data_IF_341546643858
#
_entry.id   IF_341546643858
#
_cell.length_a   1.000
_cell.length_b   1.000
_cell.length_c   1.000
_cell.angle_alpha   90.00
_cell.angle_beta   90.00
_cell.angle_gamma   90.00
#
_symmetry.space_group_name_H-M   'P 1'
#
loop_
_entity.id
_entity.type
_entity.pdbx_description
1 polymer ?
#
# COMPACT_ATOMS: atom_id res chain seq x y z
N UNK A 1 11.55 -13.50 -1.74
CA UNK A 1 11.61 -12.14 -1.18
C UNK A 1 9.69 -11.47 -0.85
N UNK A 2 10.31 -10.76 0.02
CA UNK A 2 8.50 -10.16 0.11
C UNK A 2 8.92 -8.46 0.26
N UNK A 3 8.08 -8.03 -0.52
CA UNK A 3 8.44 -6.31 -0.94
C UNK A 3 6.64 -6.07 -0.51
N UNK A 4 7.30 -4.66 0.73
CA UNK A 4 5.44 -4.13 0.99
C UNK A 4 5.77 -2.90 0.33
N UNK A 5 4.55 -2.04 -0.69
CA UNK A 5 4.85 -1.22 -1.22
C UNK A 5 3.74 -0.35 -0.27
N UNK A 6 3.94 0.85 0.10
CA UNK A 6 3.20 1.77 0.86
C UNK A 6 2.65 2.82 0.27
N UNK A 7 3.47 3.33 -0.82
CA UNK A 7 3.27 4.79 -1.74
C UNK A 7 2.41 3.98 -2.74
N UNK A 8 1.31 4.75 -3.07
CA UNK A 8 0.38 4.79 -4.39
C UNK A 8 1.37 5.00 -5.40
N UNK A 9 2.49 6.32 -5.33
CA UNK A 9 3.26 6.96 -6.48
C UNK A 9 4.41 5.81 -7.01
N UNK A 10 4.23 4.57 -6.67
CA UNK A 10 5.30 3.46 -6.96
C UNK A 10 4.61 2.68 -7.72
N UNK A 11 3.25 2.87 -7.88
CA UNK A 11 2.54 2.25 -9.31
C UNK A 11 2.02 2.75 -10.33
N UNK A 12 2.31 4.20 -9.74
CA UNK A 12 1.89 4.96 -11.03
C UNK A 12 3.03 5.00 -11.66
N UNK A 13 4.51 5.01 -11.43
CA UNK A 13 5.52 5.48 -11.87
C UNK A 13 5.40 3.95 -12.81
N UNK A 14 5.27 2.85 -12.45
CA UNK A 14 5.48 1.90 -12.78
C UNK A 14 4.82 1.58 -14.11
N UNK A 15 3.66 1.84 -13.97
CA UNK A 15 2.28 2.02 -14.97
C UNK A 15 3.08 3.17 -15.99
N UNK A 16 3.49 4.20 -15.55
CA UNK A 16 3.83 5.57 -16.49
C UNK A 16 4.80 5.05 -17.47
N UNK A 17 5.95 3.89 -17.16
CA UNK A 17 7.08 3.55 -17.69
C UNK A 17 6.92 2.37 -18.46
N UNK A 18 5.44 1.78 -18.24
CA UNK A 18 5.35 0.65 -19.20
C UNK A 18 6.14 -1.00 -18.13
N UNK A 19 6.55 -0.93 -16.40
CA UNK A 19 6.96 -1.51 -16.51
C UNK A 19 6.30 -2.87 -15.09
N UNK A 20 5.33 -1.89 -15.28
CA UNK A 20 4.23 -2.71 -13.89
C UNK A 20 4.14 -4.69 -14.15
N UNK A 21 4.13 -4.49 -15.79
CA UNK A 21 3.53 -6.42 -15.63
C UNK A 21 5.03 -6.89 -15.31
N UNK A 22 6.11 -6.40 -15.91
CA UNK A 22 7.58 -7.26 -15.81
C UNK A 22 7.76 -7.18 -14.23
N UNK A 23 7.73 -6.28 -13.49
CA UNK A 23 7.87 -6.08 -11.97
C UNK A 23 7.74 -7.47 -11.62
N UNK A 24 6.28 -7.61 -11.86
CA UNK A 24 5.67 -8.53 -11.25
C UNK A 24 5.55 -10.01 -11.78
N UNK A 25 6.48 -10.36 -13.08
CA UNK A 25 6.85 -11.39 -12.96
C UNK A 25 8.79 -12.35 -12.36
N UNK A 26 9.07 -10.93 -11.84
CA UNK A 26 10.21 -11.49 -11.26
C UNK A 26 9.47 -12.37 -9.86
N UNK A 27 10.51 -13.15 -9.11
CA UNK A 27 10.69 -13.75 -8.15
C UNK A 27 10.35 -13.19 -6.90
N UNK A 28 9.64 -12.11 -6.70
CA UNK A 28 9.14 -11.60 -5.67
C UNK A 28 7.63 -11.16 -5.21
N UNK A 29 7.48 -11.56 -4.01
CA UNK A 29 5.55 -11.22 -3.44
C UNK A 29 5.81 -10.12 -3.37
N UNK A 30 4.68 -9.52 -4.20
CA UNK A 30 4.29 -8.12 -3.73
C UNK A 30 3.18 -8.03 -2.76
N UNK A 31 3.08 -7.20 -1.87
CA UNK A 31 2.36 -6.71 -0.87
C UNK A 31 1.89 -5.36 -0.53
N UNK A 32 0.74 -4.91 -0.28
CA UNK A 32 -0.03 -3.47 -0.04
C UNK A 32 -1.39 -3.37 0.53
N UNK A 33 -1.28 -2.43 0.99
CA UNK A 33 -2.94 -2.22 1.74
C UNK A 33 -4.02 -1.86 1.17
N UNK A 34 -4.82 -1.85 1.59
CA UNK A 34 -6.43 -1.39 0.49
C UNK A 34 -6.23 0.24 0.64
N UNK A 35 -6.03 1.04 1.36
CA UNK A 35 -6.26 2.88 1.41
C UNK A 35 -4.97 3.34 0.46
N UNK A 36 -3.86 1.78 0.02
CA UNK A 36 -2.86 2.70 -0.74
C UNK A 36 -3.27 2.35 -2.83
N UNK A 37 -4.12 1.33 -2.67
CA UNK A 37 -4.99 1.17 -4.13
C UNK A 37 -5.93 2.11 -4.10
N UNK A 38 -6.69 2.22 -2.86
CA UNK A 38 -8.03 3.66 -2.95
C UNK A 38 -7.43 4.60 -3.61
N UNK A 39 -6.14 5.17 -2.97
CA UNK A 39 -5.79 6.79 -3.74
C UNK A 39 -5.32 6.63 -5.44
N UNK A 40 -5.74 5.51 -6.14
CA UNK A 40 -5.30 5.62 -7.55
C UNK A 40 -7.16 5.81 -8.09
N UNK A 41 -6.76 7.06 -8.34
CA UNK A 41 -7.95 7.47 -9.15
C UNK A 41 -8.52 7.61 -10.66
N UNK A 42 -7.10 7.30 -11.05
CA UNK A 42 -7.36 7.04 -12.39
C UNK A 42 -7.59 5.55 -12.70
N UNK A 43 -9.18 5.64 -13.41
CA UNK A 43 -9.67 4.16 -13.65
C UNK A 43 -8.53 3.00 -14.40
N UNK A 44 -7.94 3.77 -15.38
CA UNK A 44 -7.48 2.75 -16.10
C UNK A 44 -6.10 1.83 -15.43
N UNK A 45 -5.28 3.04 -14.68
CA UNK A 45 -4.50 2.28 -13.37
C UNK A 45 -4.81 1.44 -12.50
N UNK A 46 -6.30 2.02 -12.07
CA UNK A 46 -6.55 1.14 -11.22
C UNK A 46 -6.92 -0.39 -11.53
N UNK A 47 -7.71 -0.55 -13.01
CA UNK A 47 -8.06 -1.42 -13.42
C UNK A 47 -6.71 -2.63 -14.39
N UNK A 48 -5.51 -1.71 -14.18
CA UNK A 48 -4.14 -2.31 -14.51
C UNK A 48 -3.83 -3.22 -12.87
N UNK A 49 -4.01 -2.59 -11.81
CA UNK A 49 -3.89 -3.20 -10.46
C UNK A 49 -4.55 -3.80 -9.80
N UNK A 50 -6.19 -3.84 -10.48
CA UNK A 50 -7.15 -4.75 -10.01
C UNK A 50 -6.65 -6.08 -10.54
N UNK A 51 -6.10 -6.03 -12.36
CA UNK A 51 -5.34 -7.10 -12.74
C UNK A 51 -4.75 -7.92 -11.66
N UNK A 52 -3.74 -7.14 -11.50
CA UNK A 52 -2.72 -7.99 -10.61
C UNK A 52 -3.14 -8.77 -9.05
N UNK A 53 -3.84 -8.42 -8.62
CA UNK A 53 -4.65 -8.63 -7.37
C UNK A 53 -5.35 -9.70 -7.92
N UNK A 54 -6.13 -10.12 -8.94
CA UNK A 54 -6.74 -11.09 -9.26
C UNK A 54 -6.22 -12.07 -10.05
N UNK A 55 -4.66 -12.25 -10.32
CA UNK A 55 -4.21 -12.80 -10.45
C UNK A 55 -3.08 -13.37 -10.02
N UNK A 56 -3.14 -12.83 -8.14
CA UNK A 56 -2.66 -13.08 -7.12
C UNK A 56 -0.88 -12.49 -7.14
N UNK A 57 -0.82 -12.10 -8.02
CA UNK A 57 0.28 -10.89 -8.35
C UNK A 57 1.04 -9.95 -7.27
N UNK A 58 -0.36 -9.63 -6.51
CA UNK A 58 -0.15 -8.55 -5.59
C UNK A 58 -1.11 -8.92 -4.03
N UNK A 59 -0.65 -9.29 -3.40
CA UNK A 59 -1.38 -9.70 -2.40
C UNK A 59 -1.57 -8.18 -1.38
N UNK A 60 -3.04 -7.79 -1.28
CA UNK A 60 -3.78 -6.86 -0.64
C UNK A 60 -4.09 -7.15 0.75
N UNK A 61 -3.24 -6.36 1.85
CA UNK A 61 -4.09 -6.85 2.95
C UNK A 61 -5.15 -5.33 3.36
N UNK A 62 -6.88 -5.84 3.66
CA UNK A 62 -7.78 -5.41 4.04
C UNK A 62 -7.65 -5.05 5.65
N UNK A 63 -7.52 -3.66 6.08
CA UNK A 63 -7.87 -3.29 7.04
C UNK A 63 -9.02 -3.72 7.74
N UNK A 64 -9.41 -3.81 8.81
CA UNK A 64 -10.40 -3.68 9.56
C UNK A 64 -10.89 -2.68 10.46
N UNK A 65 -11.62 -2.12 10.93
CA UNK A 65 -12.07 -1.25 12.21
C UNK A 65 -11.33 -1.22 13.05
N UNK A 66 -10.97 -2.34 13.80
CA UNK A 66 -10.16 -2.82 15.22
C UNK A 66 -8.51 -2.02 14.79
N UNK A 67 -8.37 -3.07 13.46
CA UNK A 67 -7.01 -2.33 13.32
C UNK A 67 -6.49 -1.26 12.83
N UNK A 68 -7.35 -0.46 12.40
CA UNK A 68 -7.39 0.90 12.46
C UNK A 68 -7.49 1.76 13.85
N UNK A 69 -8.54 1.17 14.59
CA UNK A 69 -8.23 1.90 15.74
C UNK A 69 -7.19 1.90 16.45
N UNK A 70 -6.25 0.66 16.30
CA UNK A 70 -4.97 0.64 16.97
C UNK A 70 -3.82 1.31 16.63
N UNK A 71 -4.42 1.66 15.30
CA UNK A 71 -3.23 2.39 14.74
C UNK A 71 -3.71 3.82 15.44
N UNK A 72 -4.87 4.43 15.32
CA UNK A 72 -4.87 5.26 15.72
C UNK A 72 -4.53 5.50 17.24
N UNK A 73 -4.69 4.98 17.85
CA UNK A 73 -4.29 4.63 19.22
C UNK A 73 -2.72 5.06 19.72
N UNK A 74 -2.28 4.25 18.60
CA UNK A 74 -0.71 4.18 18.68
C UNK A 74 -0.16 5.61 18.31
N UNK A 75 -0.90 6.15 17.32
CA UNK A 75 -0.13 7.17 16.98
C UNK A 75 -0.47 8.46 17.59
N UNK A 76 -1.46 8.46 18.25
CA UNK A 76 -2.11 9.55 20.08
C UNK A 76 -1.13 9.26 21.33
N UNK A 77 -0.87 8.09 21.57
CA UNK A 77 0.08 7.30 22.48
C UNK A 77 1.45 8.13 22.22
N UNK A 78 2.57 7.81 20.49
CA UNK A 78 3.67 8.27 20.72
C UNK A 78 3.39 10.08 20.65
N UNK A 79 2.07 10.45 20.31
CA UNK A 79 2.06 12.42 19.93
C UNK A 79 2.44 12.80 21.57
N UNK A 80 1.50 11.89 22.58
CA UNK A 80 1.42 12.63 23.67
C UNK A 80 2.79 12.65 24.18
N UNK A 81 3.83 11.31 23.91
CA UNK A 81 5.01 11.20 24.22
C UNK A 81 5.98 11.92 24.28
N UNK A 82 5.91 12.11 23.00
CA UNK A 82 7.23 13.28 22.11
C UNK A 82 6.56 14.70 22.76
N UNK A 83 5.78 15.31 23.23
CA UNK A 83 5.28 16.87 23.28
C UNK A 83 5.93 16.52 25.26
N UNK A 84 5.92 15.69 25.63
CA UNK A 84 6.77 15.19 27.08
C UNK A 84 8.17 14.96 27.58
N UNK A 85 8.87 15.12 26.50
CA UNK A 85 10.26 15.27 25.90
C UNK A 85 10.90 16.70 25.70
N UNK A 86 10.35 17.28 25.43
CA UNK A 86 10.39 19.04 24.96
C UNK A 86 10.34 19.74 26.15
N UNK A 87 10.10 19.37 27.02
CA UNK A 87 10.38 19.98 28.79
C UNK A 87 11.60 19.50 29.87
#
# INVERSE_FOLDING_TARGET
MDIVVNDTNIFLDLISIGLLDASFELPIKFHTVDYVIEEIINEEQNAEVAALIKEGKLYVKEFDENEFSEIIDLYESLKYMTKFQIY
#
